data_IF_614772936340
#
_entry.id   IF_614772936340
#
_cell.length_a   1.000
_cell.length_b   1.000
_cell.length_c   1.000
_cell.angle_alpha   90.00
_cell.angle_beta   90.00
_cell.angle_gamma   90.00
#
_symmetry.space_group_name_H-M   'P 1'
#
loop_
_entity.id
_entity.type
_entity.pdbx_description
1 polymer ?
#
# COMPACT_ATOMS: atom_id res chain seq x y z
N UNK A 1 5.66 5.24 11.44
CA UNK A 1 5.00 4.53 10.55
C UNK A 1 5.90 3.58 9.86
N UNK A 2 7.39 2.98 10.44
CA UNK A 2 7.73 2.39 9.68
C UNK A 2 7.34 0.94 9.82
N UNK A 3 6.63 0.96 11.16
CA UNK A 3 6.21 -0.27 11.73
C UNK A 3 5.11 -0.91 11.17
N UNK A 4 3.95 -0.32 10.52
CA UNK A 4 2.85 -0.19 10.00
C UNK A 4 2.59 -1.21 8.46
N UNK A 5 3.27 -1.44 8.15
CA UNK A 5 3.66 -2.50 6.97
C UNK A 5 2.71 -3.43 6.79
N UNK A 6 1.92 -4.01 5.79
CA UNK A 6 1.93 -2.97 3.96
C UNK A 6 1.18 -1.79 4.53
N UNK A 7 1.15 -0.79 3.50
CA UNK A 7 1.19 0.21 3.42
C UNK A 7 -0.09 0.78 2.38
N UNK A 8 -0.92 2.03 2.30
CA UNK A 8 -1.58 1.95 1.64
C UNK A 8 -3.40 1.62 1.97
N UNK A 9 -4.48 2.38 1.69
CA UNK A 9 -5.52 1.56 2.18
C UNK A 9 -6.42 0.36 1.95
N UNK A 10 -5.31 -0.67 0.83
CA UNK A 10 -5.36 -1.52 0.42
C UNK A 10 -4.35 -2.94 0.78
N UNK A 11 -3.23 -2.11 1.47
CA UNK A 11 -1.99 -2.99 1.87
C UNK A 11 -1.35 -2.69 0.22
N UNK A 12 -1.62 -2.73 -1.09
CA UNK A 12 -0.70 -2.88 -1.82
C UNK A 12 0.86 -2.87 -1.50
N UNK A 13 1.41 -1.89 -0.99
CA UNK A 13 2.22 -1.38 -1.05
C UNK A 13 3.38 -2.33 0.18
N UNK A 14 4.53 -2.77 -0.24
CA UNK A 14 5.42 -3.76 1.07
C UNK A 14 6.24 -2.71 1.78
N UNK A 15 6.62 -1.50 1.14
CA UNK A 15 7.50 -0.79 2.23
C UNK A 15 7.50 0.66 2.11
N UNK A 16 8.22 1.20 2.88
CA UNK A 16 7.38 2.72 3.23
C UNK A 16 8.21 3.67 2.31
N UNK A 17 9.60 3.05 1.59
CA UNK A 17 10.31 3.30 0.32
C UNK A 17 9.72 3.65 -0.98
N UNK A 18 8.59 2.05 -0.68
CA UNK A 18 7.99 2.30 -2.27
C UNK A 18 6.47 3.35 -2.36
N UNK A 19 6.40 3.48 -1.10
CA UNK A 19 5.32 4.49 -0.92
C UNK A 19 5.97 5.90 -1.39
N UNK A 20 6.80 6.35 -1.21
CA UNK A 20 8.02 7.50 -1.07
C UNK A 20 8.17 7.60 -2.69
N UNK A 21 8.61 6.31 -3.55
CA UNK A 21 8.86 6.30 -5.08
C UNK A 21 7.52 6.38 -5.55
N UNK A 22 6.17 5.97 -5.32
CA UNK A 22 5.27 5.83 -5.87
C UNK A 22 4.68 7.77 -6.33
N UNK A 23 4.44 8.39 -4.94
CA UNK A 23 4.56 9.48 -4.63
C UNK A 23 5.50 10.67 -6.16
N UNK A 24 6.43 9.98 -6.31
CA UNK A 24 7.52 10.53 -6.67
C UNK A 24 7.83 10.80 -7.91
N UNK A 25 7.11 9.06 -8.55
CA UNK A 25 7.08 8.65 -10.26
C UNK A 25 6.14 8.56 -10.56
N UNK A 26 4.53 8.22 -9.79
CA UNK A 26 3.30 7.44 -10.39
C UNK A 26 3.41 8.04 -11.79
N UNK A 27 3.69 8.53 -12.05
CA UNK A 27 3.20 9.85 -13.49
C UNK A 27 4.01 9.27 -14.41
N UNK A 28 5.32 8.91 -14.19
CA UNK A 28 6.29 8.98 -14.81
C UNK A 28 6.63 6.88 -15.44
N UNK A 29 6.03 6.37 -13.89
CA UNK A 29 5.76 4.72 -14.31
C UNK A 29 4.73 4.11 -14.30
N UNK A 30 4.02 4.29 -14.73
CA UNK A 30 2.46 4.08 -14.85
C UNK A 30 2.26 2.41 -14.67
N UNK A 31 3.42 1.78 -15.48
CA UNK A 31 3.56 0.50 -16.03
C UNK A 31 3.84 -0.41 -14.42
N UNK A 32 4.32 0.26 -13.77
CA UNK A 32 5.27 -0.23 -12.80
C UNK A 32 3.98 -0.22 -11.24
N UNK A 33 2.54 0.54 -11.39
CA UNK A 33 1.70 1.07 -9.99
C UNK A 33 0.17 0.91 -10.64
N UNK A 34 0.34 0.06 -12.13
CA UNK A 34 -1.25 -0.23 -12.46
C UNK A 34 -2.06 0.51 -12.72
N UNK A 35 -3.09 0.71 -13.00
CA UNK A 35 -4.34 1.03 -13.28
C UNK A 35 -5.32 1.66 -12.23
N UNK A 36 -5.00 3.14 -11.94
CA UNK A 36 -6.08 3.60 -11.08
C UNK A 36 -8.20 3.09 -11.69
N UNK A 37 -9.15 3.05 -10.47
CA UNK A 37 -10.59 2.65 -10.53
C UNK A 37 -11.14 3.77 -11.34
N UNK A 38 -10.39 5.44 -10.34
CA UNK A 38 -11.17 6.76 -11.30
C UNK A 38 -10.37 7.19 -11.39
N UNK A 39 -9.56 7.11 -12.51
CA UNK A 39 -8.53 8.21 -13.64
C UNK A 39 -8.80 9.76 -13.37
N UNK A 40 -10.24 10.21 -13.50
CA UNK A 40 -10.71 11.45 -13.60
C UNK A 40 -10.52 12.07 -12.25
N UNK A 41 -10.40 11.55 -11.18
CA UNK A 41 -9.76 12.04 -9.38
C UNK A 41 -8.70 12.30 -9.21
N UNK A 42 -7.82 11.38 -10.21
CA UNK A 42 -6.39 11.14 -9.40
C UNK A 42 -5.82 12.86 -9.57
N UNK A 43 -5.30 13.40 -8.13
CA UNK A 43 -4.55 14.81 -8.52
C UNK A 43 -2.58 14.26 -8.90
N UNK A 44 -3.13 15.17 -10.37
CA UNK A 44 -1.61 15.14 -11.30
C UNK A 44 -1.30 16.66 -10.79
N UNK A 45 -1.88 17.55 -9.64
CA UNK A 45 -1.10 18.95 -9.71
C UNK A 45 -0.02 19.19 -8.51
N UNK A 46 0.15 18.08 -7.66
CA UNK A 46 1.25 18.42 -6.60
C UNK A 46 2.07 17.07 -6.12
N UNK A 47 1.47 16.08 -7.27
CA UNK A 47 1.91 14.45 -7.07
C UNK A 47 2.21 13.77 -8.34
N UNK A 48 2.92 12.54 -8.18
CA UNK A 48 3.25 11.49 -9.26
C UNK A 48 4.63 12.13 -10.11
N UNK A 49 5.57 13.18 -10.43
CA UNK A 49 6.49 13.55 -10.87
C UNK A 49 6.77 14.44 -9.89
N UNK A 50 7.70 14.59 -8.84
CA UNK A 50 8.35 15.45 -7.75
C UNK A 50 9.72 15.32 -8.38
N UNK A 51 10.25 14.68 -8.69
CA UNK A 51 11.86 15.21 -9.58
C UNK A 51 12.71 14.68 -8.05
N UNK A 52 11.91 14.13 -7.33
CA UNK A 52 13.04 14.09 -6.03
C UNK A 52 13.90 12.80 -6.42
N UNK A 53 15.44 13.30 -5.91
CA UNK A 53 16.90 12.09 -5.96
C UNK A 53 16.60 10.88 -5.19
N UNK A 54 16.93 9.84 -5.70
CA UNK A 54 17.40 8.63 -4.36
C UNK A 54 17.95 9.17 -3.13
N UNK A 55 18.48 10.24 -3.05
CA UNK A 55 19.08 10.55 -1.84
C UNK A 55 18.13 11.44 -0.98
N UNK A 56 17.16 12.33 -1.13
CA UNK A 56 15.95 12.90 -1.42
C UNK A 56 15.17 12.01 -0.53
N UNK A 57 14.67 10.75 -1.59
CA UNK A 57 14.45 10.07 -1.01
C UNK A 57 14.47 9.12 0.42
N UNK A 58 15.79 8.97 0.55
CA UNK A 58 16.54 8.26 1.98
C UNK A 58 16.38 8.60 2.78
N UNK A 59 16.35 10.68 2.31
CA UNK A 59 16.49 11.68 3.99
C UNK A 59 15.23 11.63 4.33
N UNK A 60 13.80 11.71 3.47
CA UNK A 60 12.28 11.89 3.78
C UNK A 60 12.52 10.42 4.52
N UNK A 61 12.89 9.38 4.21
CA UNK A 61 12.38 7.48 4.73
C UNK A 61 12.86 7.94 6.21
N UNK A 62 14.24 8.58 6.14
CA UNK A 62 15.38 8.46 7.70
C UNK A 62 14.26 9.47 8.19
N UNK A 63 13.82 10.38 7.96
CA UNK A 63 12.64 11.50 9.12
C UNK A 63 11.55 10.75 9.37
N UNK A 64 10.78 9.86 8.32
CA UNK A 64 9.55 9.16 8.49
C UNK A 64 10.19 8.06 9.91
N UNK A 65 11.03 7.41 9.56
CA UNK A 65 11.63 6.71 10.56
C UNK A 65 11.57 7.41 12.18
N UNK A 66 12.08 8.50 12.15
CA UNK A 66 12.42 9.07 13.67
C UNK A 66 11.02 9.71 14.08
N UNK A 67 9.82 9.39 13.10
CA UNK A 67 8.39 9.14 14.15
C UNK A 67 8.33 8.00 14.73
N UNK A 68 9.43 6.87 14.45
CA UNK A 68 8.88 5.02 15.41
C UNK A 68 9.05 5.67 17.22
N UNK A 69 8.06 5.33 17.60
CA UNK A 69 8.27 5.28 18.99
C UNK A 69 8.50 4.46 19.92
N UNK A 70 9.95 4.72 20.57
CA UNK A 70 10.66 3.42 21.12
C UNK A 70 9.99 2.61 22.00
N UNK A 71 8.83 2.86 22.53
CA UNK A 71 7.95 1.59 23.11
C UNK A 71 7.35 0.83 22.41
N UNK A 72 7.27 0.81 21.14
CA UNK A 72 7.23 -0.06 19.79
C UNK A 72 8.52 -1.16 19.64
N UNK A 73 9.57 -0.23 19.66
CA UNK A 73 11.17 -1.58 19.69
C UNK A 73 11.36 -2.19 20.25
N UNK A 74 10.60 -2.72 21.32
CA UNK A 74 10.82 -3.36 21.97
C UNK A 74 9.52 -4.35 22.42
N UNK A 75 8.40 -3.80 21.81
CA UNK A 75 7.58 -4.87 22.03
C UNK A 75 7.08 -5.87 21.13
N UNK A 76 7.01 -6.97 21.81
CA UNK A 76 6.67 -8.26 21.18
C UNK A 76 5.17 -8.55 20.89
N UNK A 77 4.95 -8.22 19.84
CA UNK A 77 3.01 -8.53 19.89
C UNK A 77 2.72 -9.87 19.33
N UNK A 78 2.51 -10.94 20.10
CA UNK A 78 1.76 -11.95 19.47
C UNK A 78 0.35 -11.30 18.78
N UNK A 79 0.32 -11.84 17.62
CA UNK A 79 -1.00 -11.87 17.22
C UNK A 79 -2.10 -13.11 17.73
N UNK A 80 -3.29 -12.49 18.34
CA UNK A 80 -3.81 -13.31 18.68
C UNK A 80 -4.43 -14.68 17.64
N UNK A 81 -3.78 -15.82 18.37
CA UNK A 81 -4.56 -17.00 17.26
C UNK A 81 -5.94 -16.84 16.92
N UNK A 82 -6.47 -17.16 16.26
CA UNK A 82 -7.88 -17.19 15.39
C UNK A 82 -8.69 -18.17 16.18
N UNK A 83 -9.92 -18.41 16.86
CA UNK A 83 -10.53 -19.36 17.51
C UNK A 83 -10.30 -20.46 16.30
N UNK A 84 -10.84 -21.96 17.09
CA UNK A 84 -10.32 -23.08 16.17
C UNK A 84 -11.20 -23.10 15.04
N UNK A 85 -12.45 -22.81 14.98
CA UNK A 85 -13.42 -22.43 13.99
C UNK A 85 -13.81 -21.65 13.31
N UNK A 86 -13.09 -20.92 12.65
CA UNK A 86 -12.74 -19.56 11.84
C UNK A 86 -11.93 -20.51 10.95
N UNK A 87 -13.05 -20.05 9.58
CA UNK A 87 -12.49 -20.44 7.98
C UNK A 87 -11.10 -19.54 7.62
N UNK A 88 -9.87 -20.42 7.24
CA UNK A 88 -9.25 -19.64 6.74
C UNK A 88 -9.29 -18.80 5.74
N UNK A 89 -8.31 -18.04 5.05
CA UNK A 89 -9.03 -17.11 3.84
C UNK A 89 -8.94 -17.71 2.73
N UNK A 90 -8.06 -18.93 2.60
CA UNK A 90 -8.13 -19.80 1.61
C UNK A 90 -9.72 -20.24 1.20
N UNK A 91 -10.01 -20.78 2.44
CA UNK A 91 -11.44 -21.34 2.01
C UNK A 91 -12.57 -20.68 1.95
N UNK A 92 -12.54 -19.64 2.40
CA UNK A 92 -13.50 -18.32 2.16
C UNK A 92 -13.46 -17.87 0.73
N UNK A 93 -11.91 -17.99 0.21
CA UNK A 93 -12.02 -17.22 -1.62
C UNK A 93 -12.37 -18.80 -2.49
N UNK A 94 -12.92 -19.92 -1.74
CA UNK A 94 -13.10 -21.02 -2.78
C UNK A 94 -14.57 -20.62 -2.66
N UNK A 95 -14.99 -20.35 -1.79
CA UNK A 95 -16.49 -19.92 -1.84
C UNK A 95 -17.07 -18.44 -2.37
N UNK A 96 -16.26 -17.52 -2.09
CA UNK A 96 -16.08 -15.95 -2.90
C UNK A 96 -14.97 -15.75 -3.27
N UNK A 97 -14.83 -16.05 -4.92
CA UNK A 97 -13.92 -15.90 -5.30
C UNK A 97 -13.72 -13.87 -5.44
N UNK A 98 -11.98 -13.40 -5.19
CA UNK A 98 -12.26 -12.25 -5.04
C UNK A 98 -12.32 -11.33 -6.26
N UNK A 99 -13.61 -10.93 -5.75
CA UNK A 99 -14.11 -9.98 -6.68
C UNK A 99 -12.83 -8.53 -5.96
N UNK A 100 -11.92 -8.51 -6.09
CA UNK A 100 -11.79 -6.75 -6.47
C UNK A 100 -12.39 -6.20 -7.22
N UNK A 101 -13.08 -4.99 -7.40
CA UNK A 101 -13.83 -4.45 -8.43
C UNK A 101 -13.15 -4.35 -9.90
N UNK A 102 -12.11 -4.57 -10.18
CA UNK A 102 -11.50 -4.52 -11.13
C UNK A 102 -12.21 -5.71 -12.12
N UNK A 103 -11.99 -7.44 -11.58
CA UNK A 103 -12.68 -8.55 -11.46
C UNK A 103 -14.14 -8.82 -11.18
N UNK A 104 -14.66 -7.62 -11.14
CA UNK A 104 -16.19 -8.44 -11.26
C UNK A 104 -16.51 -8.19 -12.44
N UNK A 105 -17.91 -8.96 -12.53
CA UNK A 105 -18.61 -9.31 -14.10
C UNK A 105 -19.01 -7.88 -14.21
N UNK A 106 -19.42 -6.49 -13.38
CA UNK A 106 -20.28 -5.79 -13.79
C UNK A 106 -19.43 -4.57 -13.76
N UNK A 107 -18.49 -4.52 -13.75
CA UNK A 107 -17.55 -3.48 -13.63
C UNK A 107 -17.18 -3.33 -15.14
N UNK A 108 -17.90 -2.36 -15.92
CA UNK A 108 -17.52 -1.64 -16.83
C UNK A 108 -16.34 -0.83 -17.27
N UNK A 109 -15.90 -1.05 -18.44
CA UNK A 109 -14.66 -1.13 -18.56
C UNK A 109 -15.05 0.66 -19.13
N UNK A 110 -14.95 1.79 -18.81
CA UNK A 110 -15.18 3.14 -19.55
C UNK A 110 -13.88 2.95 -20.55
#
# INVERSE_FOLDING_TARGET
IELTAPYLHNGSIKTLREVLEFYNKRDLEPERWGVTDYPETVNHDDLGNLGLTDEEITHLLDFLHAFTDDSLSKKKTTFPTHPKYTPSTESIRLNFPDHTHRLDPNFETK
#
